data_IF_679672463455
#
_entry.id   IF_679672463455
#
_cell.length_a   1.000
_cell.length_b   1.000
_cell.length_c   1.000
_cell.angle_alpha   90.00
_cell.angle_beta   90.00
_cell.angle_gamma   90.00
#
_symmetry.space_group_name_H-M   'P 1'
#
loop_
_entity.id
_entity.type
_entity.pdbx_description
1 polymer ?
#
# COMPACT_ATOMS: atom_id res chain seq x y z
N UNK A 1 -76.11 -41.91 -23.98
CA UNK A 1 -75.25 -42.21 -24.22
C UNK A 1 -74.99 -41.40 -25.74
N UNK A 2 -74.30 -40.62 -26.04
CA UNK A 2 -72.90 -39.91 -25.99
C UNK A 2 -72.53 -39.02 -27.33
N UNK A 3 -71.52 -38.52 -26.16
CA UNK A 3 -70.10 -37.81 -26.29
C UNK A 3 -70.81 -35.95 -27.33
N UNK A 4 -70.34 -35.38 -26.68
CA UNK A 4 -70.13 -33.90 -27.39
C UNK A 4 -68.50 -33.57 -27.14
N UNK A 5 -67.57 -33.16 -27.57
CA UNK A 5 -66.60 -32.98 -28.22
C UNK A 5 -66.33 -31.72 -27.81
N UNK A 6 -65.03 -31.45 -26.50
CA UNK A 6 -64.53 -30.20 -26.66
C UNK A 6 -63.11 -30.36 -26.89
N UNK A 7 -62.31 -29.71 -27.41
CA UNK A 7 -61.07 -29.17 -27.39
C UNK A 7 -60.43 -28.43 -26.26
N UNK A 8 -59.04 -29.52 -25.24
CA UNK A 8 -58.27 -29.09 -24.66
C UNK A 8 -57.39 -28.48 -25.68
N UNK A 9 -57.14 -26.63 -25.18
CA UNK A 9 -55.85 -26.05 -25.43
C UNK A 9 -55.13 -26.08 -24.27
N UNK A 10 -53.78 -26.52 -24.74
CA UNK A 10 -52.74 -26.68 -23.41
C UNK A 10 -51.91 -25.26 -23.67
N UNK A 11 -52.23 -24.35 -22.52
CA UNK A 11 -51.44 -23.61 -22.35
C UNK A 11 -50.27 -23.66 -22.12
N UNK A 12 -48.77 -23.86 -22.15
CA UNK A 12 -47.61 -24.51 -21.77
C UNK A 12 -47.16 -22.83 -20.83
N UNK A 13 -46.88 -22.52 -19.76
CA UNK A 13 -46.94 -21.12 -19.25
C UNK A 13 -45.22 -21.32 -18.61
N UNK A 14 -44.00 -20.85 -19.35
CA UNK A 14 -43.03 -21.10 -19.63
C UNK A 14 -42.65 -20.04 -18.26
N UNK A 15 -42.48 -20.45 -16.74
CA UNK A 15 -41.78 -19.29 -15.98
C UNK A 15 -40.24 -19.32 -16.31
N UNK A 16 -40.11 -17.99 -16.30
CA UNK A 16 -38.75 -16.98 -16.37
C UNK A 16 -38.22 -17.00 -15.05
N UNK A 17 -37.29 -18.23 -14.33
CA UNK A 17 -37.06 -17.91 -13.46
C UNK A 17 -35.87 -16.88 -13.53
N UNK A 18 -36.16 -15.74 -12.65
CA UNK A 18 -34.72 -14.67 -12.86
C UNK A 18 -34.06 -14.71 -12.27
N UNK A 19 -33.36 -15.66 -12.41
CA UNK A 19 -31.37 -15.92 -10.73
C UNK A 19 -31.06 -14.63 -10.99
N UNK A 20 -31.59 -13.87 -10.33
CA UNK A 20 -30.34 -12.47 -9.82
C UNK A 20 -29.49 -12.73 -9.76
N UNK A 21 -28.14 -12.02 -10.23
CA UNK A 21 -26.42 -12.30 -10.12
C UNK A 21 -25.86 -12.42 -9.21
N UNK A 22 -25.02 -13.65 -8.49
CA UNK A 22 -24.09 -13.21 -7.61
C UNK A 22 -23.53 -12.89 -6.64
N UNK A 23 -23.56 -11.45 -7.60
CA UNK A 23 -22.41 -9.84 -7.18
C UNK A 23 -22.76 -9.42 -5.92
N UNK A 24 -23.96 -9.61 -5.20
CA UNK A 24 -24.16 -9.15 -3.83
C UNK A 24 -23.57 -9.76 -2.75
N UNK A 25 -23.60 -11.31 -2.77
CA UNK A 25 -23.49 -11.64 -1.52
C UNK A 25 -21.61 -11.74 -1.25
N UNK A 26 -20.85 -11.90 -2.44
CA UNK A 26 -19.28 -12.09 -2.64
C UNK A 26 -18.87 -10.26 -1.91
N UNK A 27 -19.45 -9.35 -1.88
CA UNK A 27 -19.07 -8.03 -1.25
C UNK A 27 -19.38 -8.45 0.65
N UNK A 28 -20.83 -9.06 1.09
CA UNK A 28 -20.57 -8.91 2.32
C UNK A 28 -19.73 -10.04 3.50
N UNK A 29 -19.19 -10.77 2.54
CA UNK A 29 -18.18 -11.99 3.35
C UNK A 29 -16.50 -11.67 3.27
N UNK A 30 -16.42 -10.74 3.08
CA UNK A 30 -15.19 -10.22 2.95
C UNK A 30 -14.13 -9.37 4.15
N UNK A 31 -13.61 -10.16 4.68
CA UNK A 31 -12.91 -9.86 6.22
C UNK A 31 -12.03 -8.58 5.13
N UNK A 32 -12.92 -7.35 6.54
CA UNK A 32 -12.08 -5.94 6.10
C UNK A 32 -10.58 -5.98 6.35
N UNK A 33 -9.99 -7.00 7.36
CA UNK A 33 -8.53 -7.11 8.09
C UNK A 33 -7.79 -8.03 6.41
N UNK A 34 -8.27 -8.72 5.79
CA UNK A 34 -7.75 -9.19 4.70
C UNK A 34 -8.12 -8.93 3.50
N UNK A 35 -6.67 -9.03 3.02
CA UNK A 35 -6.84 -8.30 1.35
C UNK A 35 -6.62 -9.75 0.36
N UNK A 36 -7.70 -9.79 -0.62
CA UNK A 36 -7.49 -10.99 -1.93
C UNK A 36 -6.20 -10.34 -2.46
N UNK A 37 -5.27 -11.71 -2.79
CA UNK A 37 -4.02 -11.24 -3.64
C UNK A 37 -4.69 -10.58 -4.96
N UNK A 38 -3.75 -9.16 -5.44
CA UNK A 38 -4.20 -8.67 -6.87
C UNK A 38 -4.46 -9.47 -8.41
N UNK A 39 -5.71 -8.72 -8.82
CA UNK A 39 -6.23 -9.35 -9.81
C UNK A 39 -5.58 -9.07 -10.73
N UNK A 40 -4.43 -8.16 -10.65
CA UNK A 40 -4.06 -8.04 -12.25
C UNK A 40 -2.16 -8.08 -12.55
N UNK A 41 -1.85 -9.37 -12.67
CA UNK A 41 -0.63 -10.53 -13.13
C UNK A 41 0.31 -9.65 -13.55
N UNK A 42 -0.18 -8.34 -14.40
CA UNK A 42 0.56 -7.84 -15.08
C UNK A 42 1.20 -6.30 -14.61
N UNK A 43 1.00 -6.24 -13.65
CA UNK A 43 1.38 -5.08 -12.43
C UNK A 43 2.07 -3.83 -13.05
N UNK A 44 0.51 -3.19 -14.27
CA UNK A 44 0.58 -2.10 -14.73
C UNK A 44 1.23 -1.46 -14.35
N UNK A 45 2.17 0.29 -14.84
CA UNK A 45 2.37 0.77 -14.31
C UNK A 45 1.02 2.24 -13.80
N UNK A 46 1.26 2.40 -12.50
CA UNK A 46 0.26 2.83 -11.40
C UNK A 46 0.21 4.48 -12.43
N UNK A 47 0.89 4.68 -13.00
CA UNK A 47 0.98 6.29 -13.24
C UNK A 47 1.45 7.16 -12.34
N UNK A 48 2.35 6.68 -11.46
CA UNK A 48 2.98 7.66 -10.66
C UNK A 48 4.01 7.89 -11.30
N UNK A 49 5.13 8.81 -10.22
CA UNK A 49 6.84 8.60 -10.53
C UNK A 49 7.24 8.84 -12.68
N UNK A 50 6.75 9.22 -12.90
CA UNK A 50 6.59 9.34 -14.26
C UNK A 50 8.29 10.39 -14.57
N UNK A 51 8.63 11.28 -13.48
CA UNK A 51 9.90 12.07 -13.39
C UNK A 51 10.05 11.32 -11.92
N UNK A 52 11.76 11.60 -11.46
CA UNK A 52 11.74 11.58 -10.17
C UNK A 52 11.53 12.59 -8.92
N UNK A 53 10.61 11.06 -8.42
CA UNK A 53 9.87 12.08 -6.86
C UNK A 53 10.75 12.63 -6.26
N UNK A 54 10.10 14.54 -5.72
CA UNK A 54 10.88 15.10 -5.34
C UNK A 54 10.34 15.48 -3.88
N UNK A 55 11.37 15.29 -2.64
CA UNK A 55 10.85 15.76 -1.33
C UNK A 55 11.83 15.17 -0.49
N UNK A 56 11.55 14.88 0.68
CA UNK A 56 12.76 15.45 1.80
C UNK A 56 12.06 13.63 2.64
N UNK A 57 13.32 13.03 2.87
CA UNK A 57 13.32 11.54 3.81
C UNK A 57 14.11 12.09 5.00
N UNK A 58 13.62 11.43 6.06
CA UNK A 58 14.26 12.00 7.33
C UNK A 58 16.06 10.93 7.98
N UNK A 59 16.37 10.16 7.43
CA UNK A 59 17.29 9.41 7.41
C UNK A 59 18.73 9.97 7.70
N UNK A 60 19.06 11.11 6.70
CA UNK A 60 20.38 11.51 6.78
C UNK A 60 21.04 12.52 7.80
N UNK A 61 19.47 13.48 8.23
CA UNK A 61 19.79 14.10 8.95
C UNK A 61 19.05 13.53 10.96
N UNK A 62 18.50 12.55 10.90
CA UNK A 62 17.95 12.36 12.19
C UNK A 62 18.46 10.87 12.24
N UNK A 63 18.67 9.82 11.87
CA UNK A 63 18.67 8.20 11.44
C UNK A 63 16.95 7.75 12.87
N UNK A 64 17.48 7.40 13.53
CA UNK A 64 16.52 6.71 14.77
C UNK A 64 15.63 8.04 15.76
N UNK A 65 16.43 9.41 15.50
CA UNK A 65 16.05 10.41 16.18
C UNK A 65 14.96 11.06 15.55
N UNK A 66 14.35 10.46 14.94
CA UNK A 66 12.89 10.78 14.41
C UNK A 66 11.33 11.20 15.18
N UNK A 67 10.66 11.89 14.97
CA UNK A 67 9.14 11.91 16.03
C UNK A 67 8.35 12.91 15.33
N UNK A 68 6.90 12.63 15.70
CA UNK A 68 6.06 13.43 14.93
C UNK A 68 6.38 14.86 15.01
N UNK A 69 6.82 15.54 15.74
CA UNK A 69 7.12 17.34 15.99
C UNK A 69 8.12 17.28 14.92
N UNK A 70 9.27 16.84 14.61
CA UNK A 70 10.56 16.61 13.98
C UNK A 70 9.34 16.89 11.97
N UNK A 71 8.70 15.77 12.18
CA UNK A 71 7.74 15.54 11.05
C UNK A 71 6.84 16.77 9.93
N UNK A 72 6.12 17.13 11.37
CA UNK A 72 5.28 18.43 10.85
C UNK A 72 5.75 19.58 10.80
N UNK A 73 7.48 19.90 11.81
CA UNK A 73 8.38 21.18 11.40
C UNK A 73 8.54 21.25 10.09
N UNK A 74 8.78 19.42 9.23
CA UNK A 74 9.54 19.18 8.08
C UNK A 74 8.84 20.07 7.23
N UNK A 75 7.25 19.28 7.11
CA UNK A 75 6.19 19.36 6.34
C UNK A 75 5.70 21.17 6.37
N UNK A 76 5.90 21.81 7.37
CA UNK A 76 5.41 23.12 7.34
C UNK A 76 6.40 23.84 6.85
N UNK A 77 8.04 23.79 7.28
CA UNK A 77 9.04 24.09 6.50
C UNK A 77 8.73 23.74 4.48
N UNK A 78 8.51 22.94 4.21
CA UNK A 78 8.76 22.90 2.93
C UNK A 78 7.39 23.38 2.61
N UNK A 79 6.07 23.16 2.89
CA UNK A 79 5.12 24.04 2.70
C UNK A 79 5.09 25.82 2.65
N UNK A 80 5.96 26.13 2.72
CA UNK A 80 6.00 27.45 3.49
C UNK A 80 7.45 28.52 2.61
N UNK A 81 8.20 27.43 2.97
CA UNK A 81 9.76 28.01 2.24
C UNK A 81 10.13 28.73 0.54
N UNK A 82 9.12 27.79 0.01
CA UNK A 82 9.05 27.54 -1.46
C UNK A 82 9.68 26.49 -2.40
N UNK A 83 10.39 25.27 -0.98
CA UNK A 83 10.58 23.83 -1.70
C UNK A 83 9.25 23.21 -2.39
N UNK A 84 8.29 23.03 -1.75
CA UNK A 84 6.66 22.77 -2.38
C UNK A 84 6.60 23.16 -3.61
N UNK A 85 7.23 24.92 -4.33
CA UNK A 85 6.75 25.64 -4.85
C UNK A 85 8.12 25.06 -6.23
N UNK A 86 9.09 24.94 -5.79
CA UNK A 86 10.00 24.27 -6.31
C UNK A 86 9.85 22.38 -6.90
N UNK A 87 8.64 21.66 -6.67
CA UNK A 87 8.28 20.73 -6.65
C UNK A 87 8.75 19.59 -5.68
N UNK A 88 9.29 19.78 -4.65
CA UNK A 88 9.01 19.12 -3.15
C UNK A 88 8.04 18.71 -2.83
N UNK A 89 7.58 17.62 -2.94
CA UNK A 89 5.92 17.16 -2.72
C UNK A 89 6.00 16.22 -1.71
N UNK A 90 6.99 15.33 -1.73
CA UNK A 90 6.97 13.74 -0.65
C UNK A 90 7.60 14.10 0.75
N UNK A 91 6.90 13.72 2.22
CA UNK A 91 7.21 13.73 3.48
C UNK A 91 7.74 12.42 3.75
N UNK A 92 8.94 11.94 3.74
CA UNK A 92 8.96 10.30 4.05
C UNK A 92 9.53 10.21 5.91
N UNK A 93 8.92 9.34 5.95
CA UNK A 93 9.62 8.90 7.56
C UNK A 93 10.20 7.50 7.20
N UNK A 94 11.46 7.46 7.61
CA UNK A 94 12.31 6.53 7.03
C UNK A 94 12.16 5.48 8.71
N UNK A 95 13.10 4.66 8.36
CA UNK A 95 13.51 3.80 9.74
C UNK A 95 13.38 4.36 11.04
N UNK A 96 13.11 3.36 11.67
CA UNK A 96 12.44 3.62 13.41
C UNK A 96 11.67 4.24 14.13
N UNK A 97 10.61 4.24 13.72
CA UNK A 97 9.15 4.87 13.61
C UNK A 97 8.03 3.49 14.22
N UNK A 98 8.37 2.97 14.33
CA UNK A 98 7.59 1.51 14.17
C UNK A 98 7.24 1.02 15.99
N UNK A 99 6.47 0.70 15.92
CA UNK A 99 5.75 -0.19 17.40
C UNK A 99 5.61 -1.23 17.37
N UNK A 100 5.41 -1.71 18.40
CA UNK A 100 5.19 -3.71 18.33
C UNK A 100 3.91 -3.93 17.43
N UNK A 101 3.83 -5.33 16.27
CA UNK A 101 2.97 -5.44 15.75
C UNK A 101 1.53 -5.55 16.90
N UNK A 102 0.33 -5.70 16.49
CA UNK A 102 -1.01 -6.01 17.61
C UNK A 102 -1.11 -6.73 17.59
N UNK A 103 -2.15 -7.72 18.41
CA UNK A 103 -2.60 -9.23 18.39
C UNK A 103 -3.15 -9.61 17.65
N UNK A 104 -3.48 -8.84 16.42
CA UNK A 104 -4.10 -9.48 15.09
C UNK A 104 -2.98 -9.35 13.74
N UNK A 105 -1.48 -8.78 14.39
CA UNK A 105 -0.67 -9.32 13.23
C UNK A 105 -0.10 -7.55 12.89
N UNK A 106 -1.14 -6.59 12.76
CA UNK A 106 -1.00 -5.40 12.20
C UNK A 106 0.38 -4.72 12.74
N UNK A 107 1.51 -3.66 12.08
CA UNK A 107 2.26 -2.76 11.94
C UNK A 107 1.68 -1.79 12.72
N UNK A 108 2.37 -1.32 13.99
CA UNK A 108 1.60 0.13 14.83
C UNK A 108 3.02 1.13 14.44
N UNK A 109 2.51 1.96 15.24
CA UNK A 109 3.31 3.26 15.52
C UNK A 109 3.88 3.41 16.78
N UNK A 110 5.15 3.57 16.87
CA UNK A 110 5.68 3.85 18.51
C UNK A 110 5.21 5.65 18.87
N UNK A 111 3.74 5.28 19.88
CA UNK A 111 2.94 6.22 20.31
C UNK A 111 3.68 7.22 21.52
N UNK A 112 4.73 7.10 21.70
CA UNK A 112 5.79 7.73 22.43
C UNK A 112 6.19 9.29 21.66
N UNK A 113 6.77 8.43 20.27
CA UNK A 113 7.49 8.78 19.40
C UNK A 113 6.14 10.01 18.67
N UNK A 114 5.34 8.99 18.13
CA UNK A 114 3.68 9.50 17.18
C UNK A 114 2.66 9.60 18.05
N UNK A 115 2.63 10.55 19.13
CA UNK A 115 1.57 10.89 20.04
C UNK A 115 0.09 10.83 19.31
N UNK A 116 -0.18 11.43 17.95
CA UNK A 116 -1.23 11.52 17.61
C UNK A 116 -1.46 10.24 16.66
N UNK A 117 -0.28 9.47 15.95
CA UNK A 117 -0.63 8.24 15.37
C UNK A 117 -0.11 8.64 13.95
N UNK A 118 -0.03 7.48 13.04
CA UNK A 118 0.36 7.87 11.93
C UNK A 118 -0.77 8.21 10.50
N UNK A 119 -2.26 7.82 10.82
CA UNK A 119 -3.40 8.88 10.16
C UNK A 119 -3.25 10.15 10.45
N UNK A 120 -3.61 10.68 11.83
CA UNK A 120 -3.47 12.11 11.94
C UNK A 120 -1.82 12.64 11.64
N UNK A 121 -1.24 11.88 11.64
CA UNK A 121 0.33 12.65 10.91
C UNK A 121 0.34 12.74 9.73
N UNK A 122 -0.13 11.80 8.67
CA UNK A 122 -0.49 12.09 7.09
C UNK A 122 -1.95 12.93 6.69
N UNK A 123 -3.02 12.62 7.87
CA UNK A 123 -3.73 13.60 7.29
C UNK A 123 -3.07 15.26 7.21
N UNK A 124 -2.69 15.80 8.41
CA UNK A 124 -1.79 16.85 8.40
C UNK A 124 -0.48 17.01 7.60
N UNK A 125 0.00 16.16 7.38
CA UNK A 125 0.93 16.69 5.99
C UNK A 125 -0.14 16.83 4.83
N UNK A 126 -0.76 15.89 4.42
CA UNK A 126 -2.15 15.95 3.25
C UNK A 126 -2.70 17.43 3.46
N UNK A 127 -2.95 17.87 4.68
CA UNK A 127 -3.52 19.66 4.98
C UNK A 127 -2.48 20.12 4.49
N UNK A 128 -1.65 19.95 4.38
CA UNK A 128 -0.20 21.09 3.46
C UNK A 128 -0.07 20.72 2.14
N UNK A 129 -0.97 19.98 1.45
CA UNK A 129 -0.98 19.67 0.11
C UNK A 129 0.76 19.45 -0.51
N UNK A 130 1.06 18.15 0.63
CA UNK A 130 2.17 17.54 0.87
C UNK A 130 1.96 15.87 0.55
N UNK A 131 2.36 14.97 0.17
CA UNK A 131 2.57 13.31 0.09
C UNK A 131 3.06 13.05 1.24
N UNK A 132 2.86 12.28 2.10
CA UNK A 132 3.04 11.54 2.99
C UNK A 132 3.81 10.17 2.86
N UNK A 133 4.97 9.87 2.92
CA UNK A 133 5.76 8.28 3.05
C UNK A 133 6.23 8.03 3.69
N UNK A 134 6.32 6.66 3.87
CA UNK A 134 7.24 5.97 5.42
C UNK A 134 7.90 4.80 4.51
N UNK A 135 8.67 4.18 5.71
CA UNK A 135 9.49 3.14 5.77
C UNK A 135 9.27 1.71 5.97
N UNK A 136 9.25 0.75 5.19
CA UNK A 136 9.52 -0.83 5.67
C UNK A 136 10.86 -1.23 5.06
N UNK A 137 11.09 -2.66 5.59
CA UNK A 137 11.97 -3.75 4.95
C UNK A 137 11.47 -4.91 4.83
N UNK A 138 12.08 -5.62 3.32
CA UNK A 138 11.56 -6.62 2.86
C UNK A 138 11.89 -8.20 3.31
N UNK A 139 12.77 -7.95 4.63
CA UNK A 139 13.03 -9.00 5.19
C UNK A 139 12.37 -9.19 7.20
N UNK A 140 12.70 -10.08 7.89
CA UNK A 140 12.08 -10.13 8.78
C UNK A 140 12.24 -8.99 9.58
N UNK A 141 13.48 -8.07 10.02
CA UNK A 141 13.69 -6.68 10.56
C UNK A 141 14.38 -5.82 9.77
N UNK A 142 14.07 -4.45 10.03
CA UNK A 142 14.82 -3.36 9.57
C UNK A 142 16.04 -3.34 9.72
N UNK A 143 16.48 -2.22 8.96
CA UNK A 143 17.90 -2.24 9.40
C UNK A 143 18.24 -1.41 10.84
N UNK A 144 17.24 -1.24 11.15
CA UNK A 144 17.46 0.03 12.73
C UNK A 144 16.82 -1.53 13.57
N UNK A 145 17.00 -2.87 13.20
CA UNK A 145 16.08 -3.42 14.27
C UNK A 145 14.72 -4.02 14.34
N UNK A 146 13.77 -3.22 13.84
CA UNK A 146 12.76 -2.44 13.85
C UNK A 146 11.37 -4.37 13.00
N UNK A 147 10.47 -4.35 13.20
CA UNK A 147 9.80 -5.44 12.46
C UNK A 147 9.76 -4.62 10.86
N UNK A 148 10.03 -5.89 10.29
CA UNK A 148 9.63 -6.35 9.03
C UNK A 148 8.28 -6.41 8.49
N UNK A 149 8.20 -5.96 7.02
CA UNK A 149 7.16 -6.92 6.34
C UNK A 149 7.27 -8.11 6.23
N UNK A 150 8.50 -8.94 6.01
CA UNK A 150 8.62 -10.29 5.97
C UNK A 150 6.98 -11.49 6.39
N UNK A 151 6.52 -11.76 5.26
CA UNK A 151 5.10 -12.47 5.97
C UNK A 151 4.03 -12.09 6.19
N UNK A 152 3.79 -10.21 6.34
CA UNK A 152 2.64 -9.55 7.03
C UNK A 152 2.60 -8.70 5.40
N UNK A 153 3.22 -8.96 4.07
CA UNK A 153 3.11 -7.65 3.21
C UNK A 153 1.73 -7.36 2.50
N UNK A 154 0.77 -8.49 2.88
CA UNK A 154 -0.70 -8.12 2.84
C UNK A 154 -0.89 -6.86 3.84
N UNK A 155 -1.09 -7.77 5.06
CA UNK A 155 -1.29 -6.84 6.28
C UNK A 155 -1.33 -5.08 6.62
N UNK A 156 0.56 -5.27 5.96
CA UNK A 156 1.09 -3.97 6.06
C UNK A 156 0.64 -2.70 4.93
N UNK A 157 0.53 -3.31 3.65
CA UNK A 157 -0.09 -2.61 2.77
C UNK A 157 -1.46 -2.01 3.04
N UNK A 158 -2.39 -2.79 3.72
CA UNK A 158 -3.68 -2.75 4.12
C UNK A 158 -3.75 -0.94 5.43
N UNK A 159 -2.72 -1.43 6.13
CA UNK A 159 -2.22 -0.73 7.45
C UNK A 159 -2.03 1.10 6.85
N UNK A 160 -0.82 0.72 5.77
CA UNK A 160 -0.50 1.76 4.93
C UNK A 160 -1.45 2.66 4.46
N UNK A 161 -2.61 1.46 3.43
CA UNK A 161 -3.12 2.32 2.85
C UNK A 161 -4.53 3.38 4.43
N UNK A 162 -4.59 2.59 4.94
CA UNK A 162 -5.51 3.05 6.18
C UNK A 162 -5.41 4.41 6.58
N UNK A 163 -3.39 4.41 6.87
CA UNK A 163 -2.77 5.57 7.20
C UNK A 163 -3.04 6.59 5.99
N UNK A 164 -3.06 6.93 4.80
CA UNK A 164 -3.06 7.04 4.07
C UNK A 164 -1.68 7.69 2.85
N UNK A 165 -1.11 6.58 3.31
CA UNK A 165 0.51 6.31 2.96
C UNK A 165 0.48 6.94 1.26
N UNK A 166 1.46 7.54 0.90
CA UNK A 166 1.55 7.33 -0.89
C UNK A 166 2.88 7.37 -1.55
N UNK A 167 3.80 7.18 -0.42
CA UNK A 167 5.18 6.63 -0.72
C UNK A 167 5.32 5.76 0.28
N UNK A 168 6.04 4.41 0.00
CA UNK A 168 6.50 3.37 0.33
C UNK A 168 8.28 3.33 0.11
N UNK A 169 9.09 3.48 0.99
CA UNK A 169 10.40 3.06 0.91
C UNK A 169 10.73 1.37 1.39
N UNK A 170 11.08 0.85 0.77
CA UNK A 170 10.77 -0.57 1.06
C UNK A 170 12.77 -1.57 0.81
N UNK A 171 13.14 -1.87 2.13
CA UNK A 171 14.48 -1.88 2.30
C UNK A 171 14.59 -3.57 1.83
N UNK A 172 15.68 -4.11 2.75
CA UNK A 172 16.31 -5.29 2.33
C UNK A 172 17.44 -5.73 3.58
N UNK A 173 17.37 -5.57 4.74
CA UNK A 173 17.86 -6.02 5.66
C UNK A 173 17.35 -7.26 6.46
N UNK A 174 17.78 -8.48 6.84
CA UNK A 174 17.41 -9.15 7.56
C UNK A 174 16.33 -9.88 6.65
N UNK A 175 17.00 -10.21 5.49
CA UNK A 175 16.21 -10.85 4.26
C UNK A 175 16.23 -12.26 4.13
N UNK A 176 17.77 -13.12 4.68
CA UNK A 176 18.35 -14.30 4.85
C UNK A 176 18.37 -14.22 3.26
N UNK A 177 17.53 -15.85 2.87
CA UNK A 177 17.85 -16.29 1.57
C UNK A 177 16.39 -16.30 0.32
N UNK A 178 15.51 -14.80 0.60
CA UNK A 178 14.66 -14.99 -0.28
C UNK A 178 15.29 -13.95 -1.16
N UNK A 179 14.33 -14.59 -2.03
CA UNK A 179 14.77 -13.39 -3.51
C UNK A 179 13.84 -12.20 -3.22
N UNK A 180 15.08 -11.61 -4.07
CA UNK A 180 14.73 -9.80 -4.51
C UNK A 180 13.11 -10.17 -5.11
N UNK A 181 13.15 -10.58 -6.47
CA UNK A 181 12.36 -9.92 -7.39
C UNK A 181 10.72 -10.04 -6.81
N UNK A 182 11.01 -11.79 -6.19
CA UNK A 182 9.72 -12.35 -5.45
C UNK A 182 9.06 -11.22 -4.56
N UNK A 183 10.22 -11.06 -3.16
CA UNK A 183 10.01 -9.94 -2.44
C UNK A 183 8.90 -8.86 -2.27
N UNK A 184 9.06 -8.08 -3.45
CA UNK A 184 9.37 -6.93 -3.82
C UNK A 184 7.96 -6.53 -5.04
N UNK A 185 7.97 -7.86 -5.33
CA UNK A 185 6.51 -8.36 -6.42
C UNK A 185 5.75 -8.29 -5.43
N UNK A 186 5.68 -9.32 -4.54
CA UNK A 186 4.56 -9.57 -3.57
C UNK A 186 4.15 -8.23 -2.84
N UNK A 187 5.01 -7.34 -2.14
CA UNK A 187 4.63 -5.98 -1.67
C UNK A 187 3.82 -4.84 -2.81
N UNK A 188 4.44 -5.05 -4.18
CA UNK A 188 3.62 -4.45 -5.36
C UNK A 188 2.15 -5.05 -5.12
N UNK A 189 2.16 -6.06 -5.39
CA UNK A 189 0.82 -6.46 -5.32
C UNK A 189 0.18 -6.46 -4.09
N UNK A 190 0.33 -6.70 -2.86
CA UNK A 190 -0.37 -6.36 -1.78
C UNK A 190 -0.46 -4.53 -1.79
N UNK A 191 0.55 -4.06 -2.56
CA UNK A 191 -0.38 -1.99 -2.16
C UNK A 191 -0.88 -2.26 -3.12
N UNK A 192 -1.22 -2.68 -4.50
CA UNK A 192 -2.27 -2.81 -5.70
C UNK A 192 -4.09 -3.22 -4.91
N UNK A 193 -3.43 -4.78 -4.07
CA UNK A 193 -4.79 -4.96 -3.50
C UNK A 193 -5.14 -3.79 -2.07
N UNK A 194 -4.34 -3.19 -2.13
CA UNK A 194 -4.70 -2.46 -0.71
C UNK A 194 -5.77 -1.35 -1.18
N UNK A 195 -5.58 -0.88 -2.22
CA UNK A 195 -6.72 -0.03 -3.00
C UNK A 195 -6.22 1.61 -2.75
N UNK A 196 -5.16 1.56 -2.12
CA UNK A 196 -4.15 3.03 -2.17
C UNK A 196 -2.63 2.24 -2.89
N UNK A 197 -2.54 2.48 -3.88
CA UNK A 197 -0.89 2.52 -4.69
C UNK A 197 -0.19 3.53 -4.35
N UNK A 198 0.71 3.68 -3.35
CA UNK A 198 1.50 4.77 -3.38
C UNK A 198 2.92 4.54 -4.41
N UNK A 199 4.06 5.20 -4.35
CA UNK A 199 5.14 5.04 -4.88
C UNK A 199 5.91 3.87 -4.25
N UNK A 200 6.10 3.25 -4.92
CA UNK A 200 7.34 1.78 -4.62
C UNK A 200 8.76 2.30 -4.76
N UNK A 201 9.63 2.33 -3.34
CA UNK A 201 10.92 3.02 -3.71
C UNK A 201 11.67 1.64 -3.22
N UNK A 202 12.61 1.37 -4.24
CA UNK A 202 13.06 0.07 -3.91
C UNK A 202 14.95 0.34 -3.71
N UNK A 203 15.38 -0.66 -3.62
CA UNK A 203 16.99 -0.52 -3.49
C UNK A 203 17.66 -0.68 -4.81
N UNK A 204 18.41 0.40 -4.91
CA UNK A 204 18.80 0.42 -6.78
C UNK A 204 19.92 -1.15 -7.18
N UNK A 205 19.87 -1.93 -6.80
CA UNK A 205 20.76 -2.99 -6.86
C UNK A 205 19.66 -4.13 -6.74
N UNK A 206 18.56 -4.06 -7.09
CA UNK A 206 17.16 -4.90 -6.91
C UNK A 206 16.08 -4.14 -7.66
N UNK A 207 16.38 -2.96 -8.06
CA UNK A 207 15.90 -3.03 -9.46
C UNK A 207 16.29 -3.15 -10.68
N UNK A 208 17.33 -3.44 -10.89
CA UNK A 208 18.08 -4.53 -12.37
C UNK A 208 17.62 -6.10 -12.05
N UNK A 209 16.86 -6.86 -11.13
CA UNK A 209 16.56 -8.18 -10.50
C UNK A 209 14.87 -7.51 -10.98
N UNK A 210 13.98 -6.47 -10.72
CA UNK A 210 12.67 -6.19 -10.96
C UNK A 210 12.73 -5.66 -12.69
N UNK A 211 13.74 -5.29 -13.30
CA UNK A 211 13.86 -4.69 -14.23
C UNK A 211 14.20 -5.83 -15.52
N UNK A 212 14.79 -6.56 -15.43
CA UNK A 212 15.09 -7.84 -16.19
C UNK A 212 13.78 -8.59 -16.47
N UNK A 213 12.25 -8.06 -16.05
CA UNK A 213 11.39 -8.61 -16.30
C UNK A 213 10.32 -7.89 -17.40
N UNK A 214 11.28 -6.80 -18.09
CA UNK A 214 9.97 -6.10 -19.00
C UNK A 214 9.37 -5.35 -18.35
N UNK A 215 9.11 -3.76 -18.39
CA UNK A 215 7.78 -2.82 -18.44
C UNK A 215 7.43 -2.16 -16.66
N UNK A 216 8.46 -1.73 -15.74
CA UNK A 216 7.95 -1.19 -14.60
C UNK A 216 8.84 -0.37 -14.31
N UNK A 217 8.12 1.22 -15.09
CA UNK A 217 8.06 2.34 -14.56
C UNK A 217 7.48 2.13 -13.81
N UNK A 218 7.43 1.88 -12.30
CA UNK A 218 6.86 1.97 -11.07
C UNK A 218 7.80 2.46 -10.09
N UNK A 219 9.25 1.95 -10.06
CA UNK A 219 9.94 1.92 -9.12
C UNK A 219 11.04 2.94 -9.09
N UNK A 220 11.00 3.34 -7.74
CA UNK A 220 12.57 4.95 -7.66
C UNK A 220 13.24 3.96 -7.00
N UNK A 221 14.24 4.42 -7.72
CA UNK A 221 15.65 3.85 -6.64
C UNK A 221 16.60 4.94 -6.01
N UNK A 222 16.77 4.24 -4.69
CA UNK A 222 17.56 4.65 -3.37
C UNK A 222 19.05 4.26 -3.01
N UNK A 223 19.95 5.22 -3.20
CA UNK A 223 21.20 4.74 -2.46
C UNK A 223 21.12 4.69 -1.01
N UNK A 224 22.10 4.08 -0.77
CA UNK A 224 22.44 4.48 1.00
C UNK A 224 23.49 5.70 1.43
#
# INVERSE_FOLDING_TARGET
MTRKISSAIAATILLLQATSPALGQEVLDQDPNTLAPSKDPKRRPNGLAQTPPMGWNSWNKFACKVNEQTIRATADAIATNGMKAAGYEYVVIDDCWHGTRNADGFITEDRDRFPSGLKALADYVHGKGLKFGIYSDAGTKTCGGRPGSQGHEYQDALQYARWGVDYLKYDWCSTGVRNAEEAYALMSDALRASGRDPVLDVRVGQLEALALGRQHRQYVAHHR
#
